data_IF_814018047229
#
_entry.id   IF_814018047229
#
_cell.length_a   1.000
_cell.length_b   1.000
_cell.length_c   1.000
_cell.angle_alpha   90.00
_cell.angle_beta   90.00
_cell.angle_gamma   90.00
#
_symmetry.space_group_name_H-M   'P 1'
#
loop_
_entity.id
_entity.type
_entity.pdbx_description
1 polymer ?
#
# COMPACT_ATOMS: atom_id res chain seq x y z
N UNK A 1 13.61 10.86 10.30
CA UNK A 1 12.80 10.54 9.04
C UNK A 1 13.05 9.21 8.67
N UNK A 2 13.30 8.12 9.44
CA UNK A 2 13.31 6.69 8.71
C UNK A 2 11.67 6.05 9.05
N UNK A 3 11.20 6.95 9.90
CA UNK A 3 9.33 6.44 9.73
C UNK A 3 8.16 7.01 8.78
N UNK A 4 9.25 8.10 8.06
CA UNK A 4 8.23 8.40 6.91
C UNK A 4 8.85 8.25 5.95
N UNK A 5 9.64 8.01 5.53
CA UNK A 5 10.28 7.24 4.01
C UNK A 5 9.77 6.13 4.06
N UNK A 6 9.71 5.23 5.51
CA UNK A 6 9.20 3.50 5.70
C UNK A 6 7.93 4.06 4.89
N UNK A 7 7.19 4.98 5.69
CA UNK A 7 5.28 4.87 5.09
C UNK A 7 5.45 5.16 3.66
N UNK A 8 5.98 5.56 2.92
CA UNK A 8 6.21 6.19 1.36
C UNK A 8 7.15 5.70 0.78
N UNK A 9 7.83 4.72 0.96
CA UNK A 9 8.47 3.30 0.07
C UNK A 9 9.72 3.95 -0.28
N UNK A 10 9.95 4.92 0.42
CA UNK A 10 11.10 5.68 -0.21
C UNK A 10 12.12 5.19 0.43
N UNK A 11 13.71 4.97 0.41
CA UNK A 11 14.83 4.81 0.95
C UNK A 11 15.17 6.06 1.88
N UNK A 12 15.36 6.47 2.89
CA UNK A 12 15.61 7.07 4.31
C UNK A 12 16.58 8.40 3.23
N UNK A 13 17.94 7.94 2.40
CA UNK A 13 18.81 8.83 2.16
C UNK A 13 18.20 9.29 1.19
N UNK A 14 17.03 9.01 0.09
CA UNK A 14 16.47 9.93 -0.71
C UNK A 14 15.82 10.94 -0.14
N UNK A 15 15.02 10.23 0.65
CA UNK A 15 14.38 11.47 1.70
C UNK A 15 15.29 12.76 2.25
N UNK A 16 16.08 12.29 3.07
CA UNK A 16 17.08 13.32 3.43
C UNK A 16 17.61 14.06 2.35
N UNK A 17 18.19 13.64 1.04
CA UNK A 17 18.68 14.41 0.03
C UNK A 17 18.17 15.30 -0.61
N UNK A 18 16.92 14.77 -0.83
CA UNK A 18 15.57 15.77 -1.40
C UNK A 18 15.45 17.00 -0.63
N UNK A 19 15.14 16.67 0.63
CA UNK A 19 15.15 17.61 1.69
C UNK A 19 16.47 19.00 2.27
N UNK A 20 17.63 18.42 1.63
CA UNK A 20 18.88 19.12 2.66
C UNK A 20 19.14 19.34 3.47
N UNK A 21 19.04 18.33 4.08
CA UNK A 21 18.60 18.44 6.00
C UNK A 21 20.28 17.88 5.79
N UNK A 22 20.99 18.60 6.98
CA UNK A 22 22.48 18.31 7.42
C UNK A 22 22.35 17.04 8.12
N UNK A 23 21.12 16.74 9.10
CA UNK A 23 21.15 15.60 10.29
C UNK A 23 19.67 14.93 9.54
N UNK A 24 19.60 13.77 9.38
CA UNK A 24 18.34 12.90 9.05
C UNK A 24 17.61 12.33 10.06
N UNK A 25 18.07 12.47 11.30
CA UNK A 25 17.42 12.23 12.81
C UNK A 25 16.64 13.57 13.56
N UNK A 26 17.10 14.37 13.10
CA UNK A 26 16.29 15.35 13.89
C UNK A 26 15.54 16.29 12.49
N UNK A 27 14.32 15.67 12.79
CA UNK A 27 13.31 16.90 12.68
C UNK A 27 12.83 18.13 13.61
N UNK A 28 12.73 19.00 13.20
CA UNK A 28 12.28 20.33 14.11
C UNK A 28 10.59 20.12 14.04
N UNK A 29 10.10 20.74 15.15
CA UNK A 29 8.54 20.51 15.25
C UNK A 29 8.27 22.01 14.29
N UNK A 30 7.29 22.14 13.15
CA UNK A 30 7.00 22.77 12.41
C UNK A 30 7.74 23.03 11.26
N UNK A 31 8.62 22.23 10.92
CA UNK A 31 9.56 22.27 9.46
C UNK A 31 8.86 21.15 8.88
N UNK A 32 8.95 22.31 7.51
CA UNK A 32 7.96 21.35 6.11
C UNK A 32 8.49 20.58 5.43
N UNK A 33 8.76 19.70 5.21
CA UNK A 33 9.32 18.19 4.81
C UNK A 33 8.70 17.97 3.11
N UNK A 34 9.16 18.72 2.05
CA UNK A 34 9.20 18.24 0.51
C UNK A 34 8.97 16.70 0.14
N UNK A 35 7.98 16.02 0.16
CA UNK A 35 8.00 14.49 -0.10
C UNK A 35 7.59 14.62 -1.96
N UNK A 36 8.55 14.20 -2.71
CA UNK A 36 8.41 14.43 -3.77
C UNK A 36 7.24 13.69 -4.33
N UNK A 37 6.00 13.99 -4.94
CA UNK A 37 4.48 13.92 -5.16
C UNK A 37 5.40 14.64 -6.67
N UNK A 38 6.13 13.18 -7.46
CA UNK A 38 6.05 14.07 -9.11
C UNK A 38 5.51 13.27 -9.69
N UNK A 39 3.95 14.15 -10.59
CA UNK A 39 3.48 13.39 -11.71
C UNK A 39 4.95 14.24 -12.68
N UNK A 40 5.64 13.90 -13.39
CA UNK A 40 6.18 14.41 -14.85
C UNK A 40 7.23 13.14 -15.06
N UNK A 41 7.18 13.07 -17.01
CA UNK A 41 7.90 12.62 -17.59
C UNK A 41 9.56 13.56 -17.75
N UNK A 42 10.61 12.65 -18.26
CA UNK A 42 10.46 12.04 -19.78
C UNK A 42 11.84 10.72 -20.62
N UNK A 43 11.51 9.99 -21.29
CA UNK A 43 12.26 9.92 -22.13
C UNK A 43 13.49 8.85 -22.01
N UNK A 44 13.37 7.63 -22.08
CA UNK A 44 14.46 7.19 -23.28
C UNK A 44 13.58 5.72 -24.38
N UNK A 45 14.20 6.20 -25.65
CA UNK A 45 13.38 5.25 -26.39
C UNK A 45 13.78 3.70 -25.90
N UNK A 46 12.61 3.66 -27.29
CA UNK A 46 11.84 1.39 -26.66
C UNK A 46 11.44 1.27 -25.76
N UNK A 47 10.07 1.03 -26.02
CA UNK A 47 9.29 0.21 -24.89
C UNK A 47 10.05 -0.80 -24.35
N UNK A 48 10.72 -0.97 -23.49
CA UNK A 48 10.94 -2.89 -22.94
C UNK A 48 9.63 -3.05 -22.46
N UNK A 49 9.55 -4.00 -23.87
CA UNK A 49 9.19 -5.34 -24.38
C UNK A 49 8.08 -5.89 -22.77
N UNK A 50 6.91 -5.63 -22.69
CA UNK A 50 6.36 -5.80 -21.27
C UNK A 50 7.11 -7.32 -21.03
N UNK A 51 7.96 -7.19 -20.11
CA UNK A 51 8.52 -8.76 -19.48
C UNK A 51 7.12 -9.38 -18.61
N UNK A 52 5.98 -10.06 -19.08
CA UNK A 52 5.35 -10.75 -18.37
C UNK A 52 5.94 -11.91 -18.22
N UNK A 53 7.09 -11.29 -17.19
CA UNK A 53 7.23 -12.33 -16.14
C UNK A 53 6.04 -13.08 -15.85
N UNK A 54 6.28 -14.52 -15.64
CA UNK A 54 5.32 -15.41 -15.36
C UNK A 54 4.97 -15.76 -14.09
N UNK A 55 3.78 -15.57 -13.85
CA UNK A 55 3.28 -15.67 -12.73
C UNK A 55 2.58 -16.70 -12.34
N UNK A 56 3.16 -17.94 -11.58
CA UNK A 56 2.82 -19.29 -11.91
C UNK A 56 3.72 -20.15 -10.65
N UNK A 57 2.83 -20.42 -9.93
CA UNK A 57 1.87 -21.84 -9.83
C UNK A 57 0.81 -20.83 -9.07
N UNK A 58 0.16 -20.65 -9.90
CA UNK A 58 -1.29 -19.82 -9.30
C UNK A 58 -1.31 -19.10 -7.69
N UNK A 59 -1.14 -17.62 -8.40
CA UNK A 59 -1.26 -16.60 -7.44
C UNK A 59 -0.98 -16.69 -6.07
N UNK A 60 0.31 -15.63 -5.95
CA UNK A 60 1.35 -16.02 -4.75
C UNK A 60 0.89 -15.19 -3.49
N UNK A 61 -0.11 -14.52 -4.13
CA UNK A 61 -0.85 -13.61 -2.54
C UNK A 61 -2.55 -14.33 -2.44
N UNK A 62 -3.28 -14.13 -0.99
CA UNK A 62 -4.43 -14.53 -1.12
C UNK A 62 -5.31 -13.78 -0.79
N UNK A 63 -6.70 -13.71 -1.58
CA UNK A 63 -7.51 -12.50 -1.68
C UNK A 63 -7.66 -11.91 0.27
N UNK A 64 -7.64 -10.18 0.78
CA UNK A 64 -7.27 -10.25 1.64
C UNK A 64 -8.77 -9.44 2.57
N UNK A 65 -9.91 -10.16 1.70
CA UNK A 65 -11.08 -10.56 2.08
C UNK A 65 -12.39 -11.41 1.51
N UNK A 66 -13.44 -11.64 1.78
CA UNK A 66 -14.42 -12.49 1.01
C UNK A 66 -14.95 -10.64 0.41
N UNK A 67 -15.61 -10.78 -0.62
CA UNK A 67 -16.34 -9.91 -1.12
C UNK A 67 -16.46 -10.12 -2.35
N UNK A 68 -17.06 -8.81 -3.41
CA UNK A 68 -17.30 -8.52 -4.84
C UNK A 68 -16.34 -7.35 -5.01
N UNK A 69 -15.46 -8.26 -5.90
CA UNK A 69 -14.61 -6.80 -6.75
C UNK A 69 -15.21 -5.80 -6.89
N UNK A 70 -15.23 -4.45 -6.93
CA UNK A 70 -15.37 -2.99 -7.76
C UNK A 70 -14.35 -2.61 -8.43
N UNK A 71 -14.01 -1.66 -8.16
CA UNK A 71 -13.34 -0.63 -9.06
C UNK A 71 -11.62 -1.42 -9.32
N UNK A 72 -11.07 -1.69 -10.10
CA UNK A 72 -9.30 -1.95 -10.43
C UNK A 72 -8.42 -1.44 -10.44
N UNK A 73 -7.20 -1.56 -10.58
CA UNK A 73 -6.43 -0.73 -10.74
C UNK A 73 -5.85 0.30 -12.01
N UNK A 74 -5.75 1.27 -11.88
CA UNK A 74 -5.45 1.90 -13.25
C UNK A 74 -6.32 3.00 -13.45
N UNK A 75 -6.25 4.24 -14.36
CA UNK A 75 -6.70 5.27 -14.52
C UNK A 75 -8.31 5.30 -14.69
N UNK A 76 -9.13 5.81 -13.79
CA UNK A 76 -10.29 6.23 -14.41
C UNK A 76 -10.60 7.40 -13.60
N UNK A 77 -11.73 8.19 -15.11
CA UNK A 77 -11.95 9.51 -15.12
C UNK A 77 -10.81 10.72 -14.43
N UNK A 78 -9.63 10.23 -15.65
CA UNK A 78 -8.18 11.26 -15.12
C UNK A 78 -7.33 11.04 -13.67
N UNK A 79 -7.72 9.97 -13.02
CA UNK A 79 -7.53 9.84 -11.43
C UNK A 79 -7.07 8.26 -11.51
N UNK A 80 -5.56 8.60 -10.99
CA UNK A 80 -4.50 6.44 -10.73
C UNK A 80 -6.02 6.30 -9.73
N UNK A 81 -6.34 4.90 -9.86
CA UNK A 81 -7.00 4.25 -8.98
C UNK A 81 -6.04 3.37 -8.66
N UNK A 82 -5.17 3.30 -7.15
CA UNK A 82 -3.88 2.85 -6.42
C UNK A 82 -3.75 0.78 -6.94
N UNK A 83 -4.98 0.78 -6.49
CA UNK A 83 -5.07 -0.63 -6.03
C UNK A 83 -6.62 -1.18 -6.75
N UNK A 84 -7.11 -1.94 -5.90
CA UNK A 84 -8.24 -2.73 -6.08
C UNK A 84 -9.30 -2.36 -5.03
N UNK A 85 -10.59 -2.36 -5.35
CA UNK A 85 -11.89 -2.39 -4.46
C UNK A 85 -12.67 -3.89 -4.29
N UNK A 86 -12.51 -3.80 -3.05
CA UNK A 86 -13.54 -4.87 -2.43
C UNK A 86 -14.39 -4.55 -1.62
N UNK A 87 -15.94 -4.61 -2.45
CA UNK A 87 -17.02 -4.16 -1.33
C UNK A 87 -17.63 -5.83 -0.52
N UNK A 88 -17.37 -4.98 0.65
CA UNK A 88 -18.06 -6.31 1.61
C UNK A 88 -18.87 -5.35 3.01
N UNK A 89 -19.59 -6.71 3.65
CA UNK A 89 -20.36 -5.39 5.14
C UNK A 89 -19.48 -4.83 5.73
N UNK A 90 -19.33 -4.01 6.56
CA UNK A 90 -18.82 -3.37 7.66
C UNK A 90 -18.33 -4.29 8.42
N UNK A 91 -17.39 -4.29 9.65
CA UNK A 91 -17.05 -5.25 10.19
C UNK A 91 -16.42 -6.87 9.79
N UNK A 92 -16.46 -7.22 8.53
CA UNK A 92 -16.28 -8.13 7.25
C UNK A 92 -14.48 -8.61 7.68
N UNK A 93 -14.05 -9.76 8.17
CA UNK A 93 -12.65 -9.62 8.26
C UNK A 93 -11.79 -8.93 7.37
N UNK A 94 -10.82 -8.29 7.12
CA UNK A 94 -9.39 -8.52 6.55
C UNK A 94 -8.21 -9.28 6.57
N UNK A 95 -8.31 -10.27 6.24
CA UNK A 95 -6.99 -11.18 6.57
C UNK A 95 -4.86 -10.45 5.75
N UNK A 96 -4.22 -11.11 6.43
CA UNK A 96 -2.72 -10.61 5.43
C UNK A 96 -3.23 -11.63 4.40
N UNK A 97 -2.66 -11.08 3.29
CA UNK A 97 -2.46 -12.08 2.17
C UNK A 97 -1.42 -13.25 2.21
N UNK A 98 -0.07 -12.93 2.38
CA UNK A 98 0.64 -13.62 2.68
C UNK A 98 0.88 -13.20 3.63
N UNK A 99 2.10 -14.40 4.49
CA UNK A 99 3.08 -13.74 5.84
C UNK A 99 3.74 -12.67 5.69
N UNK A 100 3.89 -12.09 6.66
CA UNK A 100 4.53 -10.51 6.82
C UNK A 100 4.89 -10.09 8.03
N UNK A 101 5.30 -9.27 7.83
CA UNK A 101 5.56 -8.09 9.50
C UNK A 101 4.71 -6.70 9.00
N UNK A 102 3.87 -6.15 10.40
CA UNK A 102 3.53 -5.32 10.16
C UNK A 102 4.42 -3.99 10.01
N UNK A 103 4.38 -3.09 9.13
CA UNK A 103 5.50 -2.26 9.13
C UNK A 103 4.82 -0.58 9.36
N UNK A 104 3.13 -0.88 9.50
CA UNK A 104 2.27 0.54 9.59
C UNK A 104 0.93 -0.06 9.99
N UNK A 105 0.40 0.08 11.05
CA UNK A 105 -0.84 0.56 11.56
C UNK A 105 -1.60 1.28 12.52
N UNK A 106 -2.60 2.44 11.68
CA UNK A 106 -2.90 3.25 12.34
C UNK A 106 -3.66 4.45 10.96
N UNK A 107 -4.29 5.57 11.06
CA UNK A 107 -4.84 6.63 10.35
C UNK A 107 -3.82 6.63 9.13
N UNK A 108 -3.98 6.56 7.98
CA UNK A 108 -3.79 7.17 6.69
C UNK A 108 -3.62 8.60 6.40
N UNK A 109 -3.13 8.30 5.46
CA UNK A 109 -2.44 10.38 4.59
C UNK A 109 -3.94 10.47 3.32
N UNK A 110 -4.21 11.47 2.68
CA UNK A 110 -4.67 11.45 1.92
C UNK A 110 -6.03 10.24 1.36
N UNK A 111 -6.72 10.61 2.74
CA UNK A 111 -8.23 9.94 2.31
C UNK A 111 -8.35 8.39 2.60
N UNK A 112 -7.03 8.06 2.71
CA UNK A 112 -6.87 6.49 2.46
C UNK A 112 -7.39 5.87 3.73
N UNK A 113 -8.24 6.90 5.31
CA UNK A 113 -8.58 6.13 6.00
C UNK A 113 -7.58 5.50 7.12
N UNK A 114 -8.00 4.30 7.97
CA UNK A 114 -7.46 3.44 8.96
C UNK A 114 -6.81 2.75 7.78
N UNK A 115 -5.26 2.59 8.12
CA UNK A 115 -4.51 1.54 7.09
C UNK A 115 -3.91 0.49 7.60
N UNK A 116 -3.43 -0.52 7.30
CA UNK A 116 -2.39 -1.60 7.68
C UNK A 116 -1.41 -1.57 6.27
N UNK A 117 -0.43 -1.33 6.84
CA UNK A 117 0.38 -2.37 5.70
C UNK A 117 1.10 -3.51 6.46
N UNK A 118 2.14 -4.47 5.19
CA UNK A 118 2.57 -5.68 5.46
C UNK A 118 3.58 -5.51 4.96
N UNK A 119 4.56 -5.88 5.15
CA UNK A 119 6.06 -6.30 4.16
C UNK A 119 6.22 -7.83 4.63
N UNK A 120 6.53 -8.56 3.03
CA UNK A 120 6.27 -9.84 2.49
C UNK A 120 7.92 -10.22 2.84
N UNK A 121 8.86 -9.46 2.63
CA UNK A 121 10.01 -9.72 2.15
C UNK A 121 10.31 -9.88 0.60
N UNK A 122 11.74 -9.57 -0.13
CA UNK A 122 11.70 -9.63 -1.38
C UNK A 122 11.33 -8.85 -1.67
N UNK A 123 11.41 -7.07 -1.11
CA UNK A 123 10.34 -5.93 -1.65
C UNK A 123 9.51 -6.00 -2.11
N UNK A 124 8.66 -7.14 -1.56
CA UNK A 124 6.81 -7.29 -1.36
C UNK A 124 6.14 -6.50 -0.64
N UNK A 125 5.43 -5.77 -0.80
CA UNK A 125 4.61 -5.21 0.35
C UNK A 125 3.07 -4.83 -0.19
N UNK A 126 2.24 -5.36 1.07
CA UNK A 126 0.75 -4.88 0.68
C UNK A 126 0.18 -3.73 1.57
N UNK A 127 -0.90 -2.95 1.58
CA UNK A 127 -1.57 -1.91 2.39
C UNK A 127 -2.89 -2.59 2.26
N UNK A 128 -3.92 -2.59 3.34
CA UNK A 128 -5.20 -2.77 3.42
C UNK A 128 -5.79 -1.12 4.00
N UNK A 129 -6.77 -0.79 3.14
CA UNK A 129 -7.02 0.81 3.93
C UNK A 129 -8.38 0.85 3.92
N UNK A 130 -9.38 2.34 4.25
CA UNK A 130 -10.70 2.45 5.06
C UNK A 130 -11.05 1.22 5.86
N UNK A 131 -10.01 1.30 6.47
CA UNK A 131 -10.44 0.15 8.07
C UNK A 131 -11.22 0.62 9.01
N UNK A 132 -12.63 0.23 9.02
CA UNK A 132 -13.48 0.47 10.40
C UNK A 132 -12.35 0.15 11.74
N UNK A 133 -11.34 -0.60 11.61
CA UNK A 133 -10.63 -1.03 12.85
C UNK A 133 -9.13 -1.55 12.40
N UNK A 134 -7.85 -1.23 12.86
CA UNK A 134 -7.23 -2.25 12.69
C UNK A 134 -6.49 -3.08 14.42
N UNK A 135 -6.51 -4.63 13.72
CA UNK A 135 -6.34 -5.54 14.77
C UNK A 135 -4.86 -5.62 14.99
N UNK A 136 -3.88 -5.22 14.16
CA UNK A 136 -2.64 -5.61 14.79
C UNK A 136 -1.52 -4.36 14.84
N UNK A 137 -0.55 -4.31 15.66
CA UNK A 137 0.06 -3.53 15.84
C UNK A 137 1.38 -3.60 15.11
N UNK A 138 1.99 -2.01 14.80
CA UNK A 138 3.96 -1.91 14.06
C UNK A 138 4.98 -3.68 15.15
N UNK A 139 5.09 -4.02 14.18
CA UNK A 139 6.62 -4.83 14.87
C UNK A 139 5.91 -6.63 14.89
N UNK A 140 4.34 -6.63 14.79
CA UNK A 140 3.59 -7.88 14.53
C UNK A 140 4.26 -8.58 13.32
N UNK A 141 4.58 -10.25 13.35
CA UNK A 141 4.82 -10.67 12.35
C UNK A 141 3.11 -11.77 11.98
N UNK A 142 2.97 -11.86 10.92
CA UNK A 142 1.52 -12.23 10.87
C UNK A 142 1.70 -13.12 9.93
N UNK A 143 0.43 -14.39 9.72
CA UNK A 143 0.49 -15.31 8.99
C UNK A 143 -0.70 -15.17 7.72
N UNK A 144 -0.82 -15.92 6.39
CA UNK A 144 -1.72 -15.35 5.36
C UNK A 144 -2.84 -16.00 6.38
N UNK A 145 -3.82 -15.19 6.10
CA UNK A 145 -4.88 -15.30 6.47
C UNK A 145 -5.60 -15.02 7.50
N UNK A 146 -4.39 -14.46 8.65
CA UNK A 146 -4.37 -13.76 10.01
C UNK A 146 -5.08 -12.83 10.04
N UNK A 147 -6.39 -12.20 10.38
CA UNK A 147 -7.24 -11.07 10.71
C UNK A 147 -5.83 -9.97 11.00
N UNK A 148 -6.37 -8.57 10.37
CA UNK A 148 -5.16 -7.79 10.26
C UNK A 148 -6.17 -6.69 10.80
N UNK A 149 -7.43 -6.66 10.23
CA UNK A 149 -8.27 -5.67 10.26
C UNK A 149 -9.88 -5.71 10.01
N UNK A 150 -10.54 -4.69 9.95
CA UNK A 150 -12.27 -4.80 9.62
C UNK A 150 -12.57 -4.08 8.72
N UNK A 151 -13.14 -4.61 7.83
CA UNK A 151 -13.51 -3.81 6.26
C UNK A 151 -14.48 -2.67 7.13
N UNK A 152 -14.10 -1.57 6.67
CA UNK A 152 -14.95 -0.10 7.04
C UNK A 152 -14.96 0.74 5.91
N UNK A 153 -15.24 2.19 6.20
CA UNK A 153 -15.50 3.31 5.19
C UNK A 153 -14.35 4.12 5.69
N UNK A 154 -13.16 4.27 6.41
CA UNK A 154 -12.69 5.04 7.17
C UNK A 154 -12.32 6.17 5.73
N UNK A 155 -11.84 7.50 6.50
CA UNK A 155 -11.12 8.82 5.26
C UNK A 155 -12.41 8.97 3.92
N UNK A 156 -11.67 8.89 2.78
CA UNK A 156 -12.68 9.08 1.68
C UNK A 156 -13.07 7.80 1.06
N UNK A 157 -14.06 7.34 1.62
CA UNK A 157 -14.71 5.66 0.81
C UNK A 157 -16.09 6.36 0.45
N UNK A 158 -16.47 5.47 -0.63
CA UNK A 158 -17.40 6.22 -1.71
C UNK A 158 -18.20 4.84 -1.33
N UNK A 159 -18.61 4.22 0.28
CA UNK A 159 -19.25 2.86 0.38
C UNK A 159 -18.19 2.09 1.31
N UNK A 160 -18.79 0.79 1.88
CA UNK A 160 -17.90 -0.02 2.38
C UNK A 160 -17.35 -1.03 1.73
N UNK A 161 -15.88 -1.04 1.94
CA UNK A 161 -14.76 -1.78 1.01
C UNK A 161 -13.68 -1.71 1.89
N UNK A 162 -12.62 -2.55 1.20
CA UNK A 162 -11.41 -2.81 1.26
C UNK A 162 -10.58 -1.56 0.48
N UNK A 163 -9.56 -1.10 0.31
CA UNK A 163 -8.93 -0.70 -0.75
C UNK A 163 -7.66 -1.47 -0.12
N UNK A 164 -6.78 -2.47 -1.79
CA UNK A 164 -5.91 -2.99 -1.41
C UNK A 164 -4.79 -2.78 -2.89
N UNK A 165 -3.79 -2.63 -2.18
CA UNK A 165 -2.40 -1.82 -2.80
C UNK A 165 -1.65 -3.15 -2.95
N UNK A 166 -0.76 -3.33 -3.59
CA UNK A 166 0.60 -3.82 -3.68
C UNK A 166 1.48 -3.56 -4.75
N UNK A 167 2.76 -3.19 -3.89
CA UNK A 167 4.25 -2.42 -3.70
C UNK A 167 4.94 -3.98 -4.29
N UNK A 168 5.61 -3.48 -5.18
CA UNK A 168 6.98 -4.28 -5.63
C UNK A 168 8.29 -3.65 -6.02
N UNK A 169 9.20 -3.71 -4.97
CA UNK A 169 10.48 -2.68 -5.18
C UNK A 169 10.29 -1.42 -5.03
N UNK A 170 9.35 -1.42 -4.13
CA UNK A 170 8.90 -0.01 -3.52
C UNK A 170 7.92 0.62 -5.08
N UNK A 171 7.57 0.03 -5.92
CA UNK A 171 6.79 0.73 -7.01
C UNK A 171 5.08 -0.18 -7.28
N UNK A 172 4.23 0.86 -7.00
CA UNK A 172 2.91 0.59 -7.16
C UNK A 172 2.37 -0.44 -8.31
N UNK A 173 1.46 -1.45 -8.15
CA UNK A 173 1.43 -1.86 -9.17
C UNK A 173 0.14 -2.73 -8.80
N UNK A 174 -0.44 -3.23 -10.64
CA UNK A 174 -1.78 -3.85 -10.09
C UNK A 174 -1.95 -5.47 -9.54
N UNK A 175 -2.31 -5.23 -8.37
CA UNK A 175 -2.50 -6.42 -7.57
C UNK A 175 -3.13 -7.72 -7.91
N UNK A 176 -4.17 -7.25 -9.17
CA UNK A 176 -5.28 -8.29 -9.82
C UNK A 176 -4.40 -9.76 -10.82
N UNK A 177 -2.64 -9.53 -11.24
CA UNK A 177 -2.20 -10.58 -11.51
C UNK A 177 -1.15 -11.76 -9.99
N UNK A 178 -1.61 -11.03 -8.95
CA UNK A 178 -0.41 -11.36 -8.06
C UNK A 178 -1.83 -12.68 -7.41
N UNK A 179 -2.87 -12.29 -7.26
CA UNK A 179 -4.29 -12.81 -6.61
C UNK A 179 -5.19 -14.11 -7.06
N UNK A 180 -5.64 -15.29 -6.38
CA UNK A 180 -6.29 -16.23 -6.12
C UNK A 180 -7.76 -16.34 -7.11
#
# INVERSE_FOLDING_TARGET
MSSIARAYGLSWQTLAQLNRLADPDYIEVGQSIMIPFTQGKASSKTPPRAMAARVSPDRALGWPTEGVLGRGFGLHDGRLHRGIDISAPKGTPIVAAADGLVIYSGPGLDGYGNIVMLDHEGGLTTMYAHNDRNTVRVGERVRRGQLVALVGETGRAWGTHVHFEVHRQGWLVDPRPWLP
#
